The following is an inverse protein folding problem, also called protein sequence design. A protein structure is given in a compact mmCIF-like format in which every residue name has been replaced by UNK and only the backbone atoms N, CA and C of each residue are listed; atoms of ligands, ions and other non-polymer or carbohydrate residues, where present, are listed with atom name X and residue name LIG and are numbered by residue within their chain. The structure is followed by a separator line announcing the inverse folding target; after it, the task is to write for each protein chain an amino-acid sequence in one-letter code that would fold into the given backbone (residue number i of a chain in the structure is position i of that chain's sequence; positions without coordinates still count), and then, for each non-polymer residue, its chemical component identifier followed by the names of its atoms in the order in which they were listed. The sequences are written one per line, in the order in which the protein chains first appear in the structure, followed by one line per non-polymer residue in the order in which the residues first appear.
data_IF_861841601122
#
_entry.id   IF_861841601122
#
_cell.length_a   1.000
_cell.length_b   1.000
_cell.length_c   1.000
_cell.angle_alpha   90.00
_cell.angle_beta   90.00
_cell.angle_gamma   90.00
#
_symmetry.space_group_name_H-M   'P 1'
#
loop_
_entity.id
_entity.type
_entity.pdbx_description
1 polymer ?
#
# COMPACT_ATOMS: atom_id res chain seq x y z
N UNK A 1 8.00 -19.57 1.27
CA UNK A 1 7.56 -18.53 2.32
C UNK A 1 5.96 -19.35 1.57
N UNK A 2 5.13 -20.53 1.82
CA UNK A 2 3.52 -20.42 1.68
C UNK A 2 2.75 -19.56 2.86
N UNK A 3 1.47 -18.91 2.45
CA UNK A 3 1.15 -18.11 3.23
C UNK A 3 0.86 -16.83 3.47
N UNK A 4 1.42 -15.77 2.15
CA UNK A 4 1.59 -14.36 2.30
C UNK A 4 0.02 -14.14 1.51
N UNK A 5 -0.97 -13.73 1.64
CA UNK A 5 -2.04 -12.68 1.37
C UNK A 5 -1.60 -11.70 0.48
N UNK A 6 -2.05 -11.53 -0.68
CA UNK A 6 -2.31 -10.11 -1.28
C UNK A 6 -3.88 -10.35 -1.44
N UNK A 7 -4.22 -8.80 -0.67
CA UNK A 7 -5.02 -8.12 -0.87
C UNK A 7 -5.31 -7.13 -2.40
N UNK A 8 -6.43 -7.16 -3.05
CA UNK A 8 -5.76 -5.88 -4.47
C UNK A 8 -7.60 -5.71 -5.12
N UNK A 9 -7.60 -4.60 -5.84
CA UNK A 9 -9.34 -4.18 -6.25
C UNK A 9 -9.41 -5.60 -7.58
N UNK A 10 -10.37 -5.93 -8.11
CA UNK A 10 -10.89 -6.63 -9.34
C UNK A 10 -9.42 -6.09 -10.57
N UNK A 11 -9.11 -5.90 -10.62
CA UNK A 11 -7.99 -5.93 -11.95
C UNK A 11 -7.56 -6.92 -12.49
N UNK A 12 -8.38 -7.34 -13.61
CA UNK A 12 -7.79 -8.50 -14.64
C UNK A 12 -6.21 -8.88 -14.70
N UNK A 13 -5.55 -8.31 -14.20
CA UNK A 13 -4.03 -8.19 -14.45
C UNK A 13 -3.99 -8.85 -13.01
N UNK A 14 -3.71 -8.68 -12.09
CA UNK A 14 -3.95 -9.57 -10.60
C UNK A 14 -4.10 -11.27 -10.14
N UNK A 15 -5.18 -11.86 -11.56
CA UNK A 15 -5.93 -12.77 -11.40
C UNK A 15 -4.45 -13.97 -11.24
N UNK A 16 -3.86 -13.68 -12.36
CA UNK A 16 -2.28 -14.75 -12.17
C UNK A 16 -1.66 -14.75 -10.90
N UNK A 17 -1.96 -13.91 -9.83
CA UNK A 17 -1.30 -14.04 -8.46
C UNK A 17 -1.02 -15.29 -7.30
N UNK A 18 -2.35 -16.13 -7.87
CA UNK A 18 -2.81 -17.56 -7.32
C UNK A 18 -1.97 -18.38 -8.08
N UNK A 19 -1.72 -17.99 -9.08
CA UNK A 19 -0.75 -19.33 -9.81
C UNK A 19 0.82 -19.16 -9.50
N UNK A 20 1.35 -17.72 -8.68
CA UNK A 20 2.71 -17.42 -8.53
C UNK A 20 2.44 -18.26 -7.31
N UNK A 21 1.42 -19.05 -6.24
CA UNK A 21 1.32 -19.29 -5.19
C UNK A 21 1.48 -18.30 -3.87
N UNK A 22 0.30 -17.64 -4.33
CA UNK A 22 0.01 -16.35 -3.70
C UNK A 22 -1.40 -16.58 -3.20
N UNK A 23 -1.88 -16.61 -1.69
CA UNK A 23 -3.42 -16.62 -1.40
C UNK A 23 -3.84 -14.87 -1.86
N UNK A 24 -4.74 -15.10 -3.25
CA UNK A 24 -5.35 -13.83 -3.33
C UNK A 24 -6.87 -13.60 -3.25
N UNK A 25 -6.75 -12.22 -2.72
CA UNK A 25 -8.55 -11.89 -2.29
C UNK A 25 -8.56 -10.64 -3.18
N UNK A 26 -9.73 -10.02 -3.29
CA UNK A 26 -9.95 -8.97 -3.93
C UNK A 26 -10.66 -8.47 -3.33
N UNK A 27 -11.31 -7.06 -3.48
CA UNK A 27 -11.92 -6.14 -3.06
C UNK A 27 -13.02 -5.58 -4.58
N UNK A 28 -14.32 -5.65 -4.46
CA UNK A 28 -15.21 -5.09 -5.67
C UNK A 28 -15.62 -3.42 -4.64
N UNK A 29 -14.73 -2.53 -5.15
CA UNK A 29 -14.50 -1.03 -4.88
C UNK A 29 -16.14 -0.13 -5.51
N UNK A 30 -17.21 -1.17 -6.31
CA UNK A 30 -18.37 -0.84 -7.14
C UNK A 30 -19.65 -1.09 -5.94
N UNK A 31 -18.78 -2.31 -5.36
CA UNK A 31 -19.98 -2.76 -4.16
C UNK A 31 -19.87 -2.42 -2.82
N UNK A 32 -18.53 -2.90 -2.21
CA UNK A 32 -18.35 -2.49 -0.93
C UNK A 32 -16.97 -2.26 -0.73
N UNK A 33 -16.42 -1.07 0.30
CA UNK A 33 -15.09 -0.91 0.68
C UNK A 33 -14.44 -1.81 1.73
N UNK A 34 -15.30 -2.71 1.93
CA UNK A 34 -14.41 -3.99 2.94
C UNK A 34 -15.59 -5.16 2.01
N UNK A 35 -14.97 -6.20 1.64
CA UNK A 35 -15.57 -7.44 1.24
C UNK A 35 -16.18 -8.29 2.50
N UNK A 36 -17.54 -8.24 2.72
CA UNK A 36 -18.18 -8.69 3.65
C UNK A 36 -18.08 -9.91 3.98
N UNK A 37 -17.31 -11.23 2.82
CA UNK A 37 -17.51 -12.75 2.93
C UNK A 37 -15.95 -12.52 3.64
N UNK A 38 -14.90 -11.69 3.32
CA UNK A 38 -13.52 -12.21 3.55
C UNK A 38 -12.98 -11.38 4.39
N UNK A 39 -13.57 -10.10 4.74
CA UNK A 39 -13.11 -9.20 5.66
C UNK A 39 -12.16 -8.39 4.65
N UNK A 40 -11.48 -8.68 3.30
CA UNK A 40 -10.73 -7.81 2.47
C UNK A 40 -10.73 -6.46 2.33
N UNK A 41 -9.89 -5.34 2.76
CA UNK A 41 -9.56 -4.30 1.97
C UNK A 41 -8.00 -3.62 2.07
N UNK A 42 -8.57 -2.30 1.02
CA UNK A 42 -6.76 -2.30 0.42
C UNK A 42 -6.80 -0.82 1.09
N UNK A 43 -7.66 -0.50 1.94
CA UNK A 43 -7.81 1.19 2.40
C UNK A 43 -6.45 1.48 3.14
N UNK A 44 -5.53 0.42 3.49
CA UNK A 44 -4.16 1.05 4.39
C UNK A 44 -3.15 1.55 3.40
N UNK A 45 -3.47 0.81 1.91
CA UNK A 45 -2.47 1.08 1.27
C UNK A 45 -2.98 1.88 0.51
N UNK A 46 -3.97 2.56 0.04
CA UNK A 46 -4.86 3.68 -0.49
C UNK A 46 -4.31 4.81 0.41
N UNK A 47 -4.87 5.00 2.04
CA UNK A 47 -4.35 5.81 3.00
C UNK A 47 -2.69 6.50 2.58
N UNK A 48 -1.83 5.42 2.39
CA UNK A 48 -0.28 5.75 2.83
C UNK A 48 -0.37 6.71 0.93
N UNK A 49 -0.90 5.92 0.32
CA UNK A 49 -0.68 6.33 -1.42
C UNK A 49 -0.82 8.02 -1.52
N UNK A 50 -2.15 8.12 -0.37
CA UNK A 50 -3.19 9.82 -0.53
C UNK A 50 -1.51 10.44 0.61
N UNK A 51 -1.06 10.01 1.24
CA UNK A 51 -0.50 10.64 1.82
C UNK A 51 1.35 10.57 1.35
N UNK A 52 1.50 10.34 0.39
CA UNK A 52 2.84 10.08 -0.19
C UNK A 52 2.59 11.26 -1.38
N UNK A 53 1.73 11.02 -1.88
CA UNK A 53 1.30 11.57 -3.63
C UNK A 53 0.94 13.44 -2.72
N UNK A 54 0.50 13.38 -1.36
CA UNK A 54 0.79 14.82 -1.06
C UNK A 54 1.54 16.10 -0.93
N UNK A 55 2.60 14.98 -0.13
CA UNK A 55 4.22 15.09 -0.28
C UNK A 55 4.47 15.34 -1.65
N UNK A 56 4.78 14.78 -2.59
CA UNK A 56 5.39 14.51 -4.20
C UNK A 56 4.45 15.46 -4.93
N UNK A 57 3.38 16.30 -4.43
CA UNK A 57 2.58 17.08 -5.35
C UNK A 57 2.83 18.47 -6.27
N UNK A 58 4.16 18.91 -5.57
CA UNK A 58 5.09 19.47 -6.27
C UNK A 58 5.80 19.18 -7.09
N UNK A 59 5.69 18.02 -7.60
CA UNK A 59 6.52 17.37 -8.62
C UNK A 59 8.05 17.21 -8.28
N UNK A 60 8.40 16.16 -8.92
CA UNK A 60 9.47 15.41 -8.07
C UNK A 60 10.29 14.56 -9.54
N UNK A 61 11.63 15.02 -9.55
CA UNK A 61 12.76 14.02 -10.53
C UNK A 61 12.55 12.50 -10.32
N UNK A 62 12.50 11.71 -11.29
CA UNK A 62 12.16 10.04 -10.97
C UNK A 62 13.75 10.00 -10.26
N UNK A 63 14.73 10.59 -11.09
CA UNK A 63 15.78 10.09 -9.80
C UNK A 63 15.76 10.24 -8.37
N UNK A 64 14.93 11.18 -7.76
CA UNK A 64 14.61 11.33 -6.83
C UNK A 64 13.49 10.86 -5.73
N UNK A 65 13.06 10.05 -7.00
CA UNK A 65 11.53 9.34 -6.06
C UNK A 65 11.61 8.30 -5.09
N UNK A 66 13.26 7.61 -5.53
CA UNK A 66 13.55 6.78 -4.04
C UNK A 66 14.03 7.39 -2.70
N UNK A 67 14.90 8.48 -2.80
CA UNK A 67 15.25 9.14 -1.56
C UNK A 67 13.76 9.33 -1.25
N UNK A 68 12.84 9.98 -1.65
CA UNK A 68 11.63 10.84 -0.77
C UNK A 68 10.47 9.53 -0.94
N UNK A 69 10.91 8.12 -1.13
CA UNK A 69 10.37 7.13 -0.89
C UNK A 69 10.56 6.76 1.09
N UNK A 70 11.85 6.61 0.62
CA UNK A 70 13.12 6.12 1.47
C UNK A 70 12.28 7.51 3.10
N UNK A 71 12.85 8.58 2.75
CA UNK A 71 11.85 9.59 4.07
C UNK A 71 10.85 9.38 4.31
N UNK A 72 9.93 9.31 3.57
CA UNK A 72 8.54 9.10 4.08
C UNK A 72 8.33 7.74 4.81
N UNK A 73 8.88 6.59 4.62
CA UNK A 73 8.90 5.35 5.25
C UNK A 73 10.20 5.27 6.73
N UNK A 74 10.75 5.99 6.61
CA UNK A 74 11.76 6.01 7.37
C UNK A 74 10.82 7.21 8.61
N UNK A 75 10.41 8.35 8.22
CA UNK A 75 9.83 9.33 9.08
C UNK A 75 8.13 8.73 9.78
N UNK A 76 7.93 7.72 9.36
CA UNK A 76 6.97 7.33 9.29
C UNK A 76 7.45 6.17 10.47
N UNK A 77 8.02 5.07 10.53
CA UNK A 77 9.00 4.49 11.25
C UNK A 77 9.01 5.27 12.54
N UNK A 78 9.70 6.21 12.74
CA UNK A 78 10.24 7.12 13.61
C UNK A 78 8.64 7.49 14.70
N UNK A 79 7.93 7.53 13.60
CA UNK A 79 6.89 8.10 14.70
C UNK A 79 5.70 7.24 15.18
N UNK A 80 6.34 5.51 14.57
CA UNK A 80 5.62 4.76 15.21
C UNK A 80 6.39 4.40 16.56
N UNK A 81 7.85 4.64 16.51
CA UNK A 81 8.85 3.95 17.60
C UNK A 81 8.62 5.27 18.52
N UNK A 82 7.90 6.44 18.53
CA UNK A 82 7.59 7.72 19.48
C UNK A 82 9.11 8.08 19.24
N UNK A 83 9.91 8.07 18.89
CA UNK A 83 11.21 8.80 18.86
C UNK A 83 11.14 10.56 18.09
N UNK A 84 11.91 11.07 18.30
CA UNK A 84 11.94 12.40 17.80
C UNK A 84 13.07 11.96 16.07
N UNK A 85 12.73 12.54 15.22
CA UNK A 85 13.44 12.29 13.58
C UNK A 85 14.67 12.91 13.99
N UNK A 86 15.09 14.22 14.88
CA UNK A 86 16.13 14.80 14.85
C UNK A 86 16.54 14.58 15.69
N UNK A 87 16.68 13.79 16.81
CA UNK A 87 17.39 13.94 18.08
C UNK A 87 17.88 12.38 18.38
#
# INVERSE_FOLDING_TARGET
MPGTTIVTDCWAAYNQLSNYGYMHLTVNHSQNFVDPNTGANTQSIESQWRNLRRRLSSGIRHENLAPHLCEFLWRRFVSHANKDPFV
#
